data_IF_170442603386
#
_entry.id   IF_170442603386
#
_cell.length_a   1.000
_cell.length_b   1.000
_cell.length_c   1.000
_cell.angle_alpha   90.00
_cell.angle_beta   90.00
_cell.angle_gamma   90.00
#
_symmetry.space_group_name_H-M   'P 1'
#
loop_
_entity.id
_entity.type
_entity.pdbx_description
1 polymer ?
#
# COMPACT_ATOMS: atom_id res chain seq x y z
N UNK A 1 -24.02 -17.41 -3.16
CA UNK A 1 -22.47 -16.98 -3.36
C UNK A 1 -21.74 -18.62 -3.70
N UNK A 2 -21.65 -18.95 -4.31
CA UNK A 2 -20.74 -20.27 -4.58
C UNK A 2 -20.12 -20.57 -3.55
N UNK A 3 -19.99 -21.91 -3.18
CA UNK A 3 -18.86 -22.81 -2.25
C UNK A 3 -17.27 -22.79 -2.97
N UNK A 4 -17.04 -21.77 -2.29
CA UNK A 4 -15.26 -21.15 -2.55
C UNK A 4 -14.37 -22.45 -2.32
N UNK A 5 -14.32 -23.61 -2.38
CA UNK A 5 -12.91 -24.04 -1.78
C UNK A 5 -13.42 -24.65 -0.24
N UNK A 6 -13.50 -25.82 -0.16
CA UNK A 6 -13.93 -26.45 1.00
C UNK A 6 -12.39 -26.73 2.26
N UNK A 7 -11.17 -26.70 1.55
CA UNK A 7 -10.20 -27.30 2.44
C UNK A 7 -10.16 -25.81 3.34
N UNK A 8 -9.85 -25.80 4.60
CA UNK A 8 -9.04 -25.15 5.42
C UNK A 8 -7.73 -25.23 5.38
N UNK A 9 -6.99 -24.73 4.93
CA UNK A 9 -5.25 -24.77 4.73
C UNK A 9 -5.01 -24.07 6.16
N UNK A 10 -4.26 -25.56 6.91
CA UNK A 10 -3.36 -25.25 8.07
C UNK A 10 -1.93 -25.40 7.83
N UNK A 11 -1.27 -24.40 8.67
CA UNK A 11 0.03 -23.74 8.74
C UNK A 11 0.32 -24.74 9.95
N UNK A 12 1.34 -25.84 9.11
CA UNK A 12 1.76 -27.19 10.24
C UNK A 12 3.20 -26.61 10.93
N UNK A 13 4.03 -25.73 10.19
CA UNK A 13 5.44 -25.60 11.08
C UNK A 13 5.75 -24.00 9.77
N UNK A 14 6.70 -23.38 11.08
CA UNK A 14 6.70 -21.89 10.20
C UNK A 14 8.03 -21.52 10.92
N UNK A 15 8.75 -21.10 9.91
CA UNK A 15 10.70 -20.49 10.25
C UNK A 15 10.72 -19.51 9.30
N UNK A 16 11.23 -18.13 10.15
CA UNK A 16 11.79 -17.62 9.62
C UNK A 16 13.26 -17.86 8.76
N UNK A 17 13.81 -17.70 7.57
CA UNK A 17 14.77 -18.02 7.32
C UNK A 17 15.69 -16.60 6.72
N UNK A 18 15.18 -15.49 6.84
CA UNK A 18 15.99 -14.52 6.13
C UNK A 18 15.00 -13.28 6.86
N UNK A 19 15.60 -12.00 7.39
CA UNK A 19 15.29 -10.37 8.13
C UNK A 19 15.98 -9.62 7.98
N UNK A 20 15.52 -8.14 7.08
CA UNK A 20 15.96 -7.22 6.62
C UNK A 20 15.79 -6.03 7.37
N UNK A 21 16.08 -5.02 6.62
CA UNK A 21 15.27 -3.51 7.19
C UNK A 21 13.29 -3.67 7.10
N UNK A 22 13.31 -4.09 6.15
CA UNK A 22 11.86 -3.82 4.88
C UNK A 22 10.92 -4.99 5.26
N UNK A 23 11.74 -6.09 5.15
CA UNK A 23 11.26 -6.63 4.93
C UNK A 23 11.52 -8.24 5.62
N UNK A 24 11.08 -9.34 5.85
CA UNK A 24 11.55 -10.68 6.23
C UNK A 24 11.40 -12.03 5.02
N UNK A 25 11.19 -12.77 4.79
CA UNK A 25 11.43 -14.45 4.08
C UNK A 25 11.26 -15.50 5.59
N UNK A 26 9.60 -15.90 5.32
CA UNK A 26 8.98 -16.75 5.74
C UNK A 26 8.90 -18.20 4.96
N UNK A 27 9.04 -19.53 5.66
CA UNK A 27 8.83 -20.53 4.58
C UNK A 27 7.48 -21.10 5.75
N UNK A 28 6.46 -21.37 5.41
CA UNK A 28 5.89 -22.81 6.05
C UNK A 28 5.14 -23.18 5.68
N UNK A 29 5.52 -24.67 6.17
CA UNK A 29 4.38 -26.01 5.60
C UNK A 29 3.26 -26.39 6.06
N UNK A 30 2.61 -26.10 4.45
CA UNK A 30 0.81 -25.87 4.90
C UNK A 30 0.24 -27.49 4.27
N UNK A 31 -0.50 -28.01 5.25
CA UNK A 31 -1.46 -29.28 4.94
C UNK A 31 -2.15 -28.55 3.51
N UNK A 32 -1.91 -29.86 2.80
CA UNK A 32 -2.83 -29.66 1.14
C UNK A 32 -3.98 -30.48 1.22
N UNK A 33 -4.83 -30.33 0.47
CA UNK A 33 -6.42 -31.12 0.48
C UNK A 33 -5.84 -32.38 0.20
N UNK A 34 -4.71 -32.90 -0.88
CA UNK A 34 -4.56 -34.31 -0.89
C UNK A 34 -3.62 -35.24 0.37
N UNK A 35 -3.48 -34.47 1.20
CA UNK A 35 -2.96 -34.78 2.28
C UNK A 35 -1.49 -34.85 2.25
N UNK A 36 -0.98 -34.44 1.68
CA UNK A 36 0.26 -33.79 1.29
C UNK A 36 0.65 -32.53 1.92
N UNK A 37 2.15 -32.64 2.71
CA UNK A 37 2.64 -30.99 2.75
C UNK A 37 3.00 -30.40 1.94
N UNK A 38 2.93 -28.96 1.18
CA UNK A 38 3.83 -28.29 0.68
C UNK A 38 4.31 -26.95 1.12
N UNK A 39 5.52 -26.77 1.17
CA UNK A 39 6.30 -25.84 1.69
C UNK A 39 5.70 -24.02 0.97
N UNK A 40 5.51 -23.24 1.56
CA UNK A 40 4.95 -21.76 0.87
C UNK A 40 6.35 -20.60 1.65
N UNK A 41 7.01 -19.74 0.45
CA UNK A 41 7.56 -18.69 1.19
C UNK A 41 6.73 -17.43 0.92
N UNK A 42 6.60 -16.79 1.73
CA UNK A 42 6.29 -15.56 2.31
C UNK A 42 7.45 -14.56 2.99
N UNK A 43 7.21 -13.51 1.80
CA UNK A 43 7.56 -12.02 1.84
C UNK A 43 6.92 -11.84 3.46
N UNK A 44 6.95 -11.47 4.05
CA UNK A 44 6.61 -10.40 4.72
C UNK A 44 7.15 -8.70 4.52
N UNK A 45 6.06 -8.23 4.68
CA UNK A 45 6.06 -6.81 4.59
C UNK A 45 5.26 -5.97 5.36
N UNK A 46 5.78 -4.64 5.67
CA UNK A 46 4.75 -3.59 6.14
C UNK A 46 3.73 -3.76 5.01
N UNK A 47 2.78 -3.06 5.79
CA UNK A 47 1.67 -2.50 5.19
C UNK A 47 1.75 -1.27 4.14
N UNK A 48 1.30 -1.15 3.55
CA UNK A 48 1.76 0.37 2.91
C UNK A 48 0.16 1.14 2.87
N UNK A 49 -0.14 2.39 2.62
CA UNK A 49 -0.95 3.33 2.42
C UNK A 49 -0.66 4.36 1.35
N UNK A 50 -1.30 4.49 0.51
CA UNK A 50 -1.62 5.47 -0.68
C UNK A 50 -2.71 6.33 -0.92
N UNK A 51 -2.59 7.22 -1.89
CA UNK A 51 -3.62 8.41 -1.89
C UNK A 51 -3.29 8.44 -3.37
N UNK A 52 -4.72 8.42 -3.65
CA UNK A 52 -4.94 9.41 -5.01
C UNK A 52 -5.72 10.57 -4.62
N UNK A 53 -4.65 11.55 -5.17
CA UNK A 53 -5.09 12.84 -4.45
C UNK A 53 -5.68 13.70 -5.80
N UNK A 54 -6.75 13.93 -5.51
CA UNK A 54 -7.56 14.49 -6.84
C UNK A 54 -7.80 16.38 -6.19
N UNK A 55 -7.02 17.11 -7.72
CA UNK A 55 -7.87 18.20 -7.22
C UNK A 55 -8.98 19.07 -7.98
N UNK A 56 -9.29 20.15 -7.98
CA UNK A 56 -10.84 20.73 -8.10
C UNK A 56 -10.73 21.25 -9.89
N UNK A 57 -9.09 20.91 -10.24
CA UNK A 57 -8.80 20.86 -12.26
C UNK A 57 -9.43 19.66 -12.37
N UNK A 58 -9.92 18.57 -11.87
CA UNK A 58 -10.05 16.98 -12.42
C UNK A 58 -8.09 16.46 -12.97
N UNK A 59 -7.41 16.66 -11.82
CA UNK A 59 -5.86 16.68 -12.33
C UNK A 59 -5.53 15.72 -11.08
N UNK A 60 -4.83 14.38 -11.35
CA UNK A 60 -4.00 13.63 -10.39
C UNK A 60 -2.86 13.93 -9.87
N UNK A 61 -1.92 14.51 -8.84
CA UNK A 61 -1.01 14.49 -8.30
C UNK A 61 -0.09 13.21 -8.19
N UNK A 62 0.94 12.71 -9.11
CA UNK A 62 1.95 11.94 -9.67
C UNK A 62 3.10 12.13 -8.75
N UNK A 63 4.30 11.73 -8.32
CA UNK A 63 5.59 11.48 -8.53
C UNK A 63 5.87 10.85 -9.16
N UNK A 64 7.37 11.19 -9.69
CA UNK A 64 8.14 9.98 -9.98
C UNK A 64 9.26 9.74 -9.66
N UNK A 65 9.13 8.58 -8.96
CA UNK A 65 10.02 8.08 -8.15
C UNK A 65 11.00 7.06 -8.57
N UNK A 66 12.03 6.76 -8.61
CA UNK A 66 13.57 5.92 -9.10
C UNK A 66 12.91 4.87 -8.15
N UNK A 67 12.65 3.79 -8.83
CA UNK A 67 12.79 2.59 -7.97
C UNK A 67 14.04 1.26 -8.46
N UNK A 68 14.95 0.89 -7.11
CA UNK A 68 15.76 -0.14 -7.95
C UNK A 68 15.53 -1.45 -8.10
N UNK A 69 14.46 -1.85 -7.68
CA UNK A 69 14.28 -3.47 -7.97
C UNK A 69 14.04 -3.16 -9.92
N UNK A 70 13.30 -2.06 -10.10
CA UNK A 70 12.96 -2.03 -11.99
C UNK A 70 14.23 -1.11 -12.11
N UNK A 71 15.10 -0.49 -11.95
CA UNK A 71 16.06 0.07 -12.01
C UNK A 71 16.08 1.66 -13.10
N UNK A 72 14.55 2.08 -12.36
CA UNK A 72 14.46 3.31 -13.51
C UNK A 72 13.44 3.64 -12.77
N UNK A 73 12.99 4.79 -12.77
CA UNK A 73 11.97 5.67 -12.41
C UNK A 73 10.58 5.28 -12.91
N UNK A 74 9.46 5.25 -12.20
CA UNK A 74 8.40 5.04 -12.29
C UNK A 74 7.20 6.15 -11.97
N UNK A 75 6.27 6.14 -12.79
CA UNK A 75 5.12 7.43 -12.08
C UNK A 75 4.38 6.47 -11.18
N UNK A 76 3.92 6.89 -9.95
CA UNK A 76 3.23 6.38 -9.14
C UNK A 76 2.27 7.75 -7.94
N UNK A 77 1.39 7.08 -7.62
CA UNK A 77 0.66 7.75 -6.49
C UNK A 77 1.30 8.10 -5.38
N UNK A 78 1.51 9.09 -4.42
CA UNK A 78 1.75 9.29 -2.80
C UNK A 78 1.92 8.02 -2.06
N UNK A 79 2.58 7.80 -1.25
CA UNK A 79 2.57 6.25 -0.82
C UNK A 79 3.52 6.51 0.13
N UNK A 80 3.50 5.69 1.39
CA UNK A 80 4.36 5.44 2.65
C UNK A 80 3.72 4.22 3.50
N UNK A 81 5.06 3.77 3.93
CA UNK A 81 4.61 2.48 4.73
C UNK A 81 3.90 2.35 6.16
N UNK A 82 3.50 1.49 6.95
CA UNK A 82 2.64 1.38 8.23
C UNK A 82 4.04 0.87 9.28
N UNK A 83 4.89 1.75 9.31
CA UNK A 83 5.95 1.41 10.15
C UNK A 83 6.00 2.09 11.59
N UNK A 84 5.14 2.79 12.04
CA UNK A 84 4.77 3.30 13.39
C UNK A 84 3.90 1.87 13.99
N UNK A 85 4.16 1.45 15.25
CA UNK A 85 3.31 0.67 16.05
C UNK A 85 1.78 1.06 15.95
N UNK A 86 0.57 0.97 15.45
CA UNK A 86 -0.40 1.56 15.78
C UNK A 86 -1.29 2.33 15.01
N UNK A 87 -0.06 2.81 14.69
CA UNK A 87 -0.86 4.17 13.53
C UNK A 87 -1.63 3.82 13.05
N UNK A 88 -3.11 4.81 12.53
CA UNK A 88 -4.23 4.49 12.23
C UNK A 88 -3.91 4.74 10.71
N UNK A 89 -4.17 3.58 9.99
CA UNK A 89 -3.75 3.96 8.11
C UNK A 89 -4.00 5.73 7.78
N UNK A 90 -5.29 5.68 8.00
CA UNK A 90 -5.81 7.06 7.42
C UNK A 90 -4.90 8.36 7.71
N UNK A 91 -4.10 8.43 9.19
CA UNK A 91 -2.82 9.50 9.84
C UNK A 91 -1.81 9.36 9.00
N UNK A 92 -1.19 7.68 8.83
CA UNK A 92 -0.18 7.57 8.07
C UNK A 92 -0.23 8.42 6.12
N UNK A 93 -1.44 8.10 5.76
CA UNK A 93 -1.72 8.75 4.38
C UNK A 93 -1.76 10.10 4.64
N UNK A 94 -2.20 10.70 5.72
CA UNK A 94 -2.41 12.29 6.01
C UNK A 94 -0.62 12.48 5.84
N UNK A 95 -0.10 12.02 6.56
CA UNK A 95 1.29 12.26 6.77
C UNK A 95 2.21 12.17 5.64
N UNK A 96 2.15 11.06 4.94
CA UNK A 96 3.17 10.58 3.77
C UNK A 96 2.58 11.59 2.72
N UNK A 97 1.49 11.63 2.46
CA UNK A 97 0.80 13.03 2.02
C UNK A 97 1.55 14.72 1.99
N UNK A 98 1.45 14.70 2.75
CA UNK A 98 2.24 16.30 3.24
C UNK A 98 3.35 16.01 3.14
N UNK A 99 4.72 14.94 3.77
CA UNK A 99 5.72 14.94 3.44
C UNK A 99 6.46 15.12 1.84
N UNK A 100 5.52 14.30 0.99
CA UNK A 100 6.41 14.00 -0.35
C UNK A 100 5.29 15.35 -1.25
N UNK A 101 4.41 15.76 -0.71
CA UNK A 101 3.73 16.93 -1.82
C UNK A 101 3.99 18.09 -1.49
N UNK A 102 3.99 18.45 -0.27
CA UNK A 102 3.43 19.82 0.87
C UNK A 102 1.89 19.95 0.43
N UNK A 103 0.89 19.12 0.53
CA UNK A 103 -0.14 19.02 0.04
C UNK A 103 -1.10 18.29 1.33
N UNK A 104 -2.40 18.89 1.74
CA UNK A 104 -3.30 17.73 2.69
C UNK A 104 -4.72 18.41 1.82
N UNK A 105 -5.44 17.63 2.37
CA UNK A 105 -6.58 17.54 1.76
C UNK A 105 -8.00 17.53 3.35
N UNK A 106 -8.88 18.25 2.86
CA UNK A 106 -10.32 17.86 3.71
C UNK A 106 -11.37 16.88 3.59
N UNK A 107 -11.54 16.12 2.58
CA UNK A 107 -12.21 14.80 2.59
C UNK A 107 -11.17 13.52 1.85
N UNK A 108 -11.45 12.73 2.67
CA UNK A 108 -10.80 11.74 2.86
C UNK A 108 -11.80 9.87 2.71
N UNK A 109 -11.57 9.50 2.16
CA UNK A 109 -12.42 8.27 1.77
C UNK A 109 -11.49 7.17 1.27
N UNK A 110 -11.75 5.70 1.52
CA UNK A 110 -11.10 4.34 1.26
C UNK A 110 -11.67 4.31 -0.23
N UNK A 111 -10.46 4.21 -1.04
CA UNK A 111 -10.87 3.68 -2.47
C UNK A 111 -10.85 2.56 -2.85
N UNK A 112 -9.98 2.11 -2.66
CA UNK A 112 -9.48 0.87 -3.13
C UNK A 112 -8.73 -0.09 -1.91
N UNK A 113 -8.99 -1.21 -1.95
CA UNK A 113 -7.71 -2.25 -0.83
C UNK A 113 -7.24 -3.36 -1.63
N UNK A 114 -5.87 -3.40 -1.68
CA UNK A 114 -5.04 -4.42 -2.62
C UNK A 114 -3.83 -5.43 -2.43
N UNK A 115 -4.09 -6.51 -2.14
CA UNK A 115 -3.06 -7.58 -2.59
C UNK A 115 -2.32 -7.23 -3.32
N UNK A 116 -0.90 -6.96 -3.32
CA UNK A 116 -0.11 -6.73 -4.23
C UNK A 116 0.28 -8.03 -4.90
N UNK A 117 0.95 -8.83 -4.37
CA UNK A 117 1.65 -10.37 -5.08
C UNK A 117 0.97 -11.36 -3.86
N UNK A 118 -0.31 -11.88 -4.27
CA UNK A 118 -0.60 -12.70 -3.23
C UNK A 118 0.02 -13.94 -3.10
N UNK A 119 0.78 -14.51 -4.20
CA UNK A 119 1.75 -15.40 -4.53
C UNK A 119 2.90 -15.48 -3.66
N UNK A 120 3.30 -15.16 -3.18
CA UNK A 120 4.50 -14.17 -2.25
C UNK A 120 4.64 -13.77 -1.21
N UNK A 121 3.69 -12.84 -1.03
CA UNK A 121 4.03 -11.22 -0.23
C UNK A 121 2.76 -11.17 0.39
N UNK A 122 2.75 -11.02 2.06
CA UNK A 122 1.43 -10.83 2.71
C UNK A 122 1.33 -9.00 2.12
N UNK A 123 2.05 -8.28 1.53
CA UNK A 123 1.57 -7.20 1.66
C UNK A 123 0.51 -6.75 1.13
N UNK A 124 -0.03 -5.58 1.42
CA UNK A 124 -1.46 -5.19 1.16
C UNK A 124 -1.20 -3.53 1.44
N UNK A 125 -1.94 -3.06 0.33
CA UNK A 125 -1.51 -1.14 0.36
C UNK A 125 -3.07 -0.97 0.57
N UNK A 126 -3.58 -0.02 1.27
CA UNK A 126 -5.17 0.15 1.31
C UNK A 126 -4.64 2.01 0.43
N UNK A 127 -5.38 2.08 -0.53
CA UNK A 127 -5.52 3.38 -0.70
C UNK A 127 -6.70 4.42 -0.50
N UNK A 128 -6.35 5.40 -0.75
CA UNK A 128 -7.30 6.68 0.03
C UNK A 128 -7.24 7.76 -1.54
N UNK A 129 -8.43 8.29 -1.38
CA UNK A 129 -9.14 9.48 -1.91
C UNK A 129 -8.88 10.70 -1.20
N UNK A 130 -8.01 11.44 -1.44
CA UNK A 130 -8.06 12.39 -1.52
C UNK A 130 -8.65 13.74 -1.97
N UNK A 131 -9.28 14.42 -1.07
CA UNK A 131 -10.29 15.42 -2.50
C UNK A 131 -10.55 17.15 -1.30
N UNK A 132 -10.46 17.77 -2.18
CA UNK A 132 -10.34 19.44 -1.49
C UNK A 132 -9.15 19.74 -0.44
N UNK A 133 -7.92 20.14 -1.74
CA UNK A 133 -6.67 20.21 -1.19
C UNK A 133 -6.26 21.53 -0.76
N UNK A 134 -5.33 21.65 0.07
CA UNK A 134 -5.01 22.70 0.46
C UNK A 134 -3.44 22.41 0.94
N UNK A 135 -2.20 23.63 0.86
CA UNK A 135 -0.87 23.39 1.12
C UNK A 135 -0.92 23.58 2.36
N UNK A 136 0.08 22.89 2.80
CA UNK A 136 1.13 22.92 3.60
C UNK A 136 2.80 22.85 3.44
N UNK A 137 3.23 23.30 5.23
CA UNK A 137 4.62 23.36 4.69
C UNK A 137 4.66 21.39 4.45
N UNK A 138 6.19 21.73 3.49
CA UNK A 138 6.99 20.67 3.00
C UNK A 138 8.45 20.55 3.58
N UNK A 139 8.52 19.28 4.88
CA UNK A 139 9.23 19.16 5.24
C UNK A 139 10.66 18.79 4.13
N UNK A 140 11.71 19.36 4.58
CA UNK A 140 13.23 18.80 3.38
C UNK A 140 12.80 17.57 3.22
N UNK A 141 12.84 17.45 2.19
CA UNK A 141 13.33 15.65 1.87
C UNK A 141 14.39 14.94 1.54
N UNK A 142 14.44 13.89 2.37
CA UNK A 142 15.52 12.83 2.80
C UNK A 142 15.88 11.70 2.10
N UNK A 143 16.66 10.92 1.86
CA UNK A 143 17.05 10.52 0.78
C UNK A 143 16.29 9.76 -0.49
N UNK A 144 15.59 9.26 -0.79
CA UNK A 144 15.04 8.57 -2.04
C UNK A 144 14.19 9.75 -2.72
N UNK A 145 13.93 10.98 -1.68
CA UNK A 145 12.27 11.74 -1.82
C UNK A 145 13.11 12.97 -2.03
N UNK A 146 14.67 13.17 -2.10
CA UNK A 146 15.80 13.97 -2.22
C UNK A 146 15.37 14.57 -4.17
N UNK A 147 15.04 13.38 -4.68
CA UNK A 147 15.12 13.22 -6.17
C UNK A 147 13.37 13.15 -6.82
N UNK A 148 12.76 13.35 -6.10
CA UNK A 148 10.69 13.14 -6.32
C UNK A 148 10.28 13.99 -6.95
N UNK A 149 10.16 13.97 -8.13
CA UNK A 149 9.54 15.13 -8.61
C UNK A 149 8.20 14.62 -9.00
N UNK A 150 7.20 15.85 -8.48
CA UNK A 150 5.63 16.07 -8.51
C UNK A 150 5.44 16.87 -9.58
N UNK A 151 3.78 16.02 -10.48
CA UNK A 151 3.63 16.47 -11.45
C UNK A 151 1.66 16.05 -11.26
N UNK A 152 0.91 17.43 -11.61
CA UNK A 152 -0.32 17.10 -11.55
C UNK A 152 -0.85 16.94 -13.30
N UNK A 153 -0.96 16.00 -13.72
CA UNK A 153 -1.81 15.56 -15.11
C UNK A 153 -3.17 15.19 -14.62
N UNK A 154 -3.89 16.07 -15.98
CA UNK A 154 -5.37 15.30 -16.10
C UNK A 154 -5.96 13.94 -15.92
N UNK A 155 -7.07 13.62 -15.00
CA UNK A 155 -7.21 12.67 -14.87
C UNK A 155 -7.40 11.79 -16.07
N UNK A 156 -8.22 12.10 -17.40
CA UNK A 156 -8.07 10.83 -18.49
C UNK A 156 -6.80 10.90 -19.02
N UNK A 157 -6.03 11.85 -18.81
CA UNK A 157 -5.14 11.73 -19.43
C UNK A 157 -3.87 10.14 -18.86
N UNK A 158 -3.96 10.80 -17.05
CA UNK A 158 -3.27 9.36 -16.03
C UNK A 158 -4.03 8.10 -16.50
N UNK A 159 -5.15 7.66 -16.58
CA UNK A 159 -6.26 6.86 -17.32
C UNK A 159 -5.58 6.01 -18.44
N UNK A 160 -5.19 7.19 -19.45
CA UNK A 160 -4.81 6.74 -20.61
C UNK A 160 -3.17 6.34 -20.59
N UNK A 161 -2.10 6.72 -19.25
CA UNK A 161 -1.00 6.49 -19.05
C UNK A 161 -1.17 4.72 -18.94
N UNK A 162 -2.08 4.28 -17.65
CA UNK A 162 -2.05 3.44 -17.25
C UNK A 162 -2.68 2.28 -18.15
N UNK A 163 -3.32 2.99 -18.82
CA UNK A 163 -4.13 1.47 -20.00
C UNK A 163 -2.95 1.25 -21.56
N UNK A 164 -2.00 2.63 -21.47
CA UNK A 164 -0.81 2.28 -22.48
C UNK A 164 0.58 1.32 -21.91
N UNK A 165 0.56 1.29 -20.80
CA UNK A 165 1.50 0.87 -19.82
C UNK A 165 2.86 1.74 -19.54
N UNK A 166 2.64 3.26 -19.93
CA UNK A 166 3.37 4.60 -19.07
C UNK A 166 3.23 4.36 -17.52
N UNK A 167 2.46 4.36 -17.23
CA UNK A 167 2.01 4.05 -15.56
C UNK A 167 2.17 2.57 -15.05
N UNK A 168 3.35 1.56 -14.48
CA UNK A 168 3.13 0.35 -14.46
C UNK A 168 2.93 -0.19 -12.99
N UNK A 169 3.24 1.15 -12.27
CA UNK A 169 3.04 0.86 -10.46
C UNK A 169 1.91 0.54 -10.30
N UNK A 170 1.32 -0.80 -9.60
CA UNK A 170 0.14 -1.84 -9.67
C UNK A 170 -0.56 -0.77 -8.56
N UNK A 171 -0.31 -0.35 -7.62
CA UNK A 171 -0.89 0.59 -6.71
C UNK A 171 -1.41 2.01 -7.48
N UNK A 172 -0.97 2.47 -7.96
CA UNK A 172 -0.83 3.77 -9.10
C UNK A 172 -2.24 3.65 -10.07
N UNK A 173 -1.98 1.74 -10.81
CA UNK A 173 -2.86 1.56 -11.66
C UNK A 173 -3.92 1.26 -10.81
N UNK A 174 -3.54 0.77 -9.78
CA UNK A 174 -5.04 0.10 -8.96
C UNK A 174 -6.16 0.96 -8.64
N UNK A 175 -5.40 2.35 -8.01
CA UNK A 175 -6.27 3.73 -7.49
C UNK A 175 -6.74 4.25 -8.33
N UNK A 176 -6.13 4.95 -9.64
CA UNK A 176 -6.58 5.48 -10.94
C UNK A 176 -7.75 4.74 -11.49
N UNK A 177 -7.49 3.53 -11.36
CA UNK A 177 -8.33 2.60 -12.24
C UNK A 177 -9.69 2.41 -11.18
N UNK A 178 -9.50 2.15 -10.20
CA UNK A 178 -10.94 2.52 -9.30
C UNK A 178 -11.46 3.56 -9.13
N UNK A 179 -10.79 4.87 -9.04
CA UNK A 179 -11.20 5.77 -9.39
C UNK A 179 -12.41 6.18 -10.43
N UNK A 180 -11.49 6.08 -11.59
CA UNK A 180 -12.41 5.59 -12.82
C UNK A 180 -13.98 4.78 -12.79
N UNK A 181 -13.35 3.56 -12.35
CA UNK A 181 -14.79 2.57 -12.05
C UNK A 181 -16.07 3.41 -10.91
N UNK A 182 -15.74 3.98 -10.10
CA UNK A 182 -16.08 5.08 -8.78
C UNK A 182 -16.88 5.99 -9.18
N UNK A 183 -16.39 6.77 -10.21
CA UNK A 183 -17.15 7.84 -10.70
C UNK A 183 -18.39 7.60 -12.03
N UNK A 184 -17.87 6.51 -12.77
CA UNK A 184 -19.09 5.64 -13.47
C UNK A 184 -20.15 5.18 -12.87
N UNK A 185 -20.08 5.12 -11.55
CA UNK A 185 -21.52 4.62 -10.72
C UNK A 185 -22.02 5.78 -10.37
N UNK A 186 -23.77 4.93 -10.43
CA UNK A 186 -24.53 6.06 -10.42
C UNK A 186 -24.50 6.73 -9.12
N UNK A 187 -24.14 6.18 -7.64
CA UNK A 187 -23.55 6.94 -6.69
C UNK A 187 -22.79 7.57 -6.54
N UNK A 188 -21.34 7.41 -7.57
CA UNK A 188 -20.18 8.34 -8.09
C UNK A 188 -19.08 8.38 -6.81
N UNK A 189 -18.53 9.43 -6.27
CA UNK A 189 -17.83 9.13 -5.04
C UNK A 189 -18.16 9.16 -3.60
N UNK A 190 -19.50 8.99 -3.92
CA UNK A 190 -20.54 8.83 -2.61
C UNK A 190 -20.84 7.93 -2.05
N UNK A 191 -20.40 6.88 -2.66
CA UNK A 191 -20.61 5.49 -2.45
C UNK A 191 -19.51 4.56 -1.90
N UNK A 192 -18.52 5.78 -1.85
CA UNK A 192 -16.79 5.41 -1.40
C UNK A 192 -16.58 4.95 0.02
N UNK A 193 -16.24 4.22 0.75
CA UNK A 193 -16.10 3.35 1.88
C UNK A 193 -15.23 4.63 2.54
N UNK A 194 -16.18 5.08 4.28
CA UNK A 194 -15.30 5.47 5.20
C UNK A 194 -14.03 4.82 5.10
N UNK A 195 -13.19 6.06 5.69
CA UNK A 195 -12.03 6.16 6.36
C UNK A 195 -11.64 4.75 7.48
N UNK A 196 -12.75 4.91 8.00
CA UNK A 196 -12.91 3.63 9.53
C UNK A 196 -13.14 2.50 8.77
N UNK A 197 -13.25 2.10 7.14
CA UNK A 197 -13.93 0.67 7.05
C UNK A 197 -12.76 -0.22 7.14
N UNK A 198 -13.66 -1.82 7.87
CA UNK A 198 -12.50 -2.78 7.81
C UNK A 198 -11.30 -2.79 7.17
N UNK A 199 -10.17 -3.44 7.30
CA UNK A 199 -9.09 -3.33 6.27
C UNK A 199 -8.69 -5.09 6.61
N UNK A 200 -9.21 -5.67 5.64
CA UNK A 200 -9.52 -7.89 5.90
C UNK A 200 -7.49 -7.95 6.11
N UNK A 201 -6.63 -7.25 5.06
CA UNK A 201 -5.44 -8.28 4.93
C UNK A 201 -4.39 -7.05 5.37
N UNK A 202 -4.95 -6.17 6.11
CA UNK A 202 -3.32 -5.57 6.80
C UNK A 202 -2.51 -6.31 7.27
N UNK A 203 -1.25 -6.81 7.08
CA UNK A 203 -0.68 -7.20 7.25
C UNK A 203 0.40 -6.58 8.67
N UNK A 204 0.58 -8.00 9.70
CA UNK A 204 0.94 -7.38 10.98
C UNK A 204 2.39 -8.03 11.57
N UNK A 205 2.68 -9.20 10.45
CA UNK A 205 3.43 -10.28 10.91
C UNK A 205 5.19 -9.35 11.07
N UNK A 206 5.00 -8.97 10.20
CA UNK A 206 6.44 -8.11 9.81
C UNK A 206 6.79 -7.43 11.14
N UNK A 207 5.91 -6.23 11.47
CA UNK A 207 5.74 -5.68 12.38
C UNK A 207 5.70 -5.97 14.05
N UNK A 208 5.22 -7.18 14.03
CA UNK A 208 4.95 -8.18 15.60
C UNK A 208 6.59 -8.53 15.58
N UNK A 209 7.21 -9.09 14.35
CA UNK A 209 8.60 -9.80 14.37
C UNK A 209 9.66 -8.75 14.82
N UNK A 210 9.76 -7.39 14.13
CA UNK A 210 10.12 -6.20 14.94
C UNK A 210 10.41 -5.83 16.38
N UNK A 211 8.72 -6.03 16.51
CA UNK A 211 8.73 -5.62 18.00
C UNK A 211 9.46 -6.75 19.21
N UNK A 212 9.19 -7.81 18.67
CA UNK A 212 9.61 -9.15 19.18
C UNK A 212 11.21 -9.08 19.50
N UNK A 213 11.51 -8.86 17.84
CA UNK A 213 13.36 -8.69 18.71
C UNK A 213 13.53 -7.05 19.27
N UNK A 214 13.19 -6.29 19.10
CA UNK A 214 13.26 -5.05 19.72
C UNK A 214 13.59 -5.25 21.53
N UNK A 215 12.17 -5.69 22.16
CA UNK A 215 11.82 -6.29 23.12
C UNK A 215 12.88 -7.33 23.74
N UNK A 216 13.24 -8.32 22.84
CA UNK A 216 14.67 -9.53 23.07
C UNK A 216 16.10 -8.32 23.36
N UNK A 217 16.22 -7.41 22.54
CA UNK A 217 17.42 -6.53 22.83
C UNK A 217 17.42 -5.91 23.83
N UNK A 218 16.62 -5.23 23.96
CA UNK A 218 16.50 -4.61 25.50
C UNK A 218 16.57 -5.26 26.97
N UNK A 219 15.69 -6.76 26.81
CA UNK A 219 15.93 -7.62 27.81
C UNK A 219 17.28 -8.38 28.02
N UNK A 220 17.80 -8.31 26.71
CA UNK A 220 19.42 -8.57 26.87
C UNK A 220 21.03 -7.51 27.18
N UNK A 221 20.01 -6.33 27.37
CA UNK A 221 20.87 -5.37 27.59
C UNK A 221 20.79 -4.77 29.41
N UNK A 222 19.37 -5.32 29.81
CA UNK A 222 19.18 -4.95 31.42
C UNK A 222 20.26 -5.70 32.02
#
# INVERSE_FOLDING_TARGET
>A
MPDIGRHEFETLDSRAVYRGAILALRVDHVAMPDGRTAEREVVEHHGAVAVVVLDDEDRIVLIHQYRHPVGRRLWEIPAGLLDEPGEDPVDAARRELAEETGLAARRWSVLVDVVLSPGFTDESVRVFLAEDLYEVDRPDPEDEEADLEIERIPFDEVVSMVLNGTIVNATAASGVMALAAARSRPGGLGELRDVSAPWVDRPERFSERKRARAAGDEAARA
#
